data_IF_164157816155
#
_entry.id   IF_164157816155
#
_cell.length_a   1.000
_cell.length_b   1.000
_cell.length_c   1.000
_cell.angle_alpha   90.00
_cell.angle_beta   90.00
_cell.angle_gamma   90.00
#
_symmetry.space_group_name_H-M   'P 1'
#
loop_
_entity.id
_entity.type
_entity.pdbx_description
1 polymer ?
#
# COMPACT_ATOMS: atom_id res chain seq x y z
N UNK A 1 -12.75 18.82 5.49
CA UNK A 1 -12.24 17.31 5.23
C UNK A 1 -11.47 16.95 6.02
N UNK A 2 -11.89 16.14 6.68
CA UNK A 2 -11.28 15.04 7.75
C UNK A 2 -9.76 14.52 6.88
N UNK A 3 -8.39 14.73 7.65
CA UNK A 3 -7.41 14.29 7.01
C UNK A 3 -7.17 12.57 7.12
N UNK A 4 -6.32 11.75 6.61
CA UNK A 4 -6.32 10.22 7.34
C UNK A 4 -6.47 10.08 8.51
N UNK A 5 -7.51 9.00 9.12
CA UNK A 5 -7.82 8.84 10.40
C UNK A 5 -8.05 7.41 10.86
N UNK A 6 -8.23 6.82 12.06
CA UNK A 6 -8.59 6.07 12.57
C UNK A 6 -9.57 5.99 13.43
N UNK A 7 -9.76 7.66 13.57
CA UNK A 7 -11.43 7.52 14.39
C UNK A 7 -12.51 7.55 13.60
N UNK A 8 -13.53 6.60 13.78
CA UNK A 8 -15.03 6.48 13.58
C UNK A 8 -15.78 7.65 13.43
N UNK A 9 -15.50 8.32 14.33
CA UNK A 9 -16.18 9.97 14.41
C UNK A 9 -15.72 10.73 13.77
N UNK A 10 -14.43 10.55 13.42
CA UNK A 10 -14.02 11.28 12.46
C UNK A 10 -13.83 11.38 11.20
N UNK A 11 -14.37 10.16 10.52
CA UNK A 11 -14.75 9.66 9.58
C UNK A 11 -16.08 9.80 9.16
N UNK A 12 -17.00 9.76 10.33
CA UNK A 12 -18.21 10.36 10.38
C UNK A 12 -18.35 12.04 10.21
N UNK A 13 -17.54 12.79 10.90
CA UNK A 13 -18.06 14.11 10.63
C UNK A 13 -17.52 14.63 8.99
N UNK A 14 -16.45 13.41 8.63
CA UNK A 14 -16.23 14.08 7.45
C UNK A 14 -17.41 13.62 6.14
N UNK A 15 -17.54 12.34 6.15
CA UNK A 15 -19.45 12.54 5.30
C UNK A 15 -20.13 13.70 5.74
N UNK A 16 -20.42 13.81 6.79
CA UNK A 16 -21.04 14.83 6.93
C UNK A 16 -20.54 16.12 5.98
N UNK A 17 -19.72 16.56 6.33
CA UNK A 17 -18.78 17.71 5.49
C UNK A 17 -19.09 17.49 4.01
N UNK A 18 -18.76 16.08 3.32
CA UNK A 18 -19.53 16.19 2.23
C UNK A 18 -20.49 15.99 1.80
N UNK A 19 -21.16 15.95 2.60
CA UNK A 19 -23.37 15.78 2.11
C UNK A 19 -23.55 17.06 1.94
N UNK A 20 -22.86 18.19 2.99
CA UNK A 20 -23.16 19.63 2.72
C UNK A 20 -22.07 20.20 1.76
N UNK A 21 -21.24 19.63 1.25
CA UNK A 21 -20.26 20.63 0.00
C UNK A 21 -20.86 20.74 -0.90
N UNK A 22 -20.19 22.02 -1.27
CA UNK A 22 -21.12 22.39 -2.87
C UNK A 22 -19.85 23.31 -3.29
N UNK A 23 -19.35 22.04 -4.56
CA UNK A 23 -18.37 22.48 -5.75
C UNK A 23 -19.12 24.09 -6.31
N UNK A 24 -17.70 24.82 -6.27
CA UNK A 24 -17.33 26.47 -6.96
C UNK A 24 -18.03 26.17 -8.56
N UNK A 25 -17.45 24.75 -9.26
CA UNK A 25 -17.00 24.31 -10.92
C UNK A 25 -17.94 22.75 -10.63
N UNK A 26 -19.37 23.17 -11.46
CA UNK A 26 -19.70 21.56 -11.74
C UNK A 26 -19.30 20.86 -12.60
N UNK A 27 -18.30 21.29 -12.84
CA UNK A 27 -17.31 20.44 -13.86
C UNK A 27 -16.28 19.61 -13.28
N UNK A 28 -16.53 18.09 -14.00
CA UNK A 28 -15.77 16.49 -13.46
C UNK A 28 -14.20 16.80 -13.61
N UNK A 29 -13.39 17.54 -12.60
CA UNK A 29 -12.02 17.26 -13.15
C UNK A 29 -11.56 15.89 -12.46
N UNK A 30 -11.79 14.54 -13.41
CA UNK A 30 -11.43 13.40 -13.23
C UNK A 30 -10.16 13.47 -12.98
N UNK A 31 -9.17 13.72 -14.15
CA UNK A 31 -7.70 13.29 -13.80
C UNK A 31 -6.82 13.58 -13.12
N UNK A 32 -7.38 15.07 -13.00
CA UNK A 32 -6.60 16.17 -12.35
C UNK A 32 -6.36 16.10 -10.23
N UNK A 33 -7.99 15.17 -10.01
CA UNK A 33 -8.08 14.74 -8.58
C UNK A 33 -6.98 12.96 -8.22
N UNK A 34 -6.93 12.23 -9.27
CA UNK A 34 -6.16 11.35 -9.27
C UNK A 34 -5.21 11.33 -9.10
N UNK A 35 -4.30 12.75 -9.73
CA UNK A 35 -3.35 13.10 -9.59
C UNK A 35 -2.85 13.83 -8.11
N UNK A 36 -3.78 14.51 -8.01
CA UNK A 36 -3.73 15.16 -6.47
C UNK A 36 -3.94 14.54 -5.03
N UNK A 37 -4.74 13.82 -5.77
CA UNK A 37 -5.14 12.44 -4.58
C UNK A 37 -3.72 11.60 -4.00
N UNK A 38 -2.92 11.50 -5.46
CA UNK A 38 -1.71 10.11 -5.16
C UNK A 38 -0.72 11.10 -4.22
N UNK A 39 -0.62 12.60 -4.74
CA UNK A 39 0.23 13.23 -3.88
C UNK A 39 -0.22 13.41 -2.38
N UNK A 40 -1.31 13.83 -2.32
CA UNK A 40 -1.52 13.85 -0.30
C UNK A 40 -1.57 12.74 -0.06
N UNK A 41 -1.87 11.20 -0.85
CA UNK A 41 -1.78 10.07 -0.23
C UNK A 41 0.02 9.78 0.28
N UNK A 42 0.96 10.34 -0.62
CA UNK A 42 2.22 9.95 -0.27
C UNK A 42 2.68 10.78 0.31
N UNK A 43 2.64 12.02 0.73
CA UNK A 43 2.62 13.49 1.43
C UNK A 43 2.62 12.49 3.11
N UNK A 44 1.03 12.27 3.33
CA UNK A 44 0.80 11.89 4.05
C UNK A 44 1.55 10.57 4.83
N UNK A 45 1.90 9.19 3.52
CA UNK A 45 2.68 8.51 3.98
C UNK A 45 4.26 8.79 4.47
N UNK A 46 4.66 9.91 3.82
CA UNK A 46 5.89 10.17 4.07
C UNK A 46 6.05 10.47 5.85
N UNK A 47 4.79 11.20 6.30
CA UNK A 47 5.28 11.71 7.59
C UNK A 47 4.85 10.68 8.56
N UNK A 48 5.07 9.31 7.88
CA UNK A 48 4.73 8.32 9.00
C UNK A 48 6.11 7.72 9.19
N UNK A 49 6.12 7.30 10.48
CA UNK A 49 7.70 7.15 11.39
C UNK A 49 7.50 5.15 10.91
N UNK A 50 6.39 4.43 10.36
CA UNK A 50 6.41 3.47 10.56
C UNK A 50 7.40 2.85 9.17
N UNK A 51 8.19 1.50 9.13
CA UNK A 51 9.11 1.50 8.16
C UNK A 51 8.73 0.90 6.82
N UNK A 52 7.50 0.09 7.37
CA UNK A 52 6.33 -0.21 5.77
C UNK A 52 5.31 0.16 5.62
N UNK A 53 5.20 0.75 4.54
CA UNK A 53 3.69 2.07 3.88
C UNK A 53 3.61 1.65 2.97
N UNK A 54 2.00 1.08 2.71
CA UNK A 54 1.42 1.27 2.02
C UNK A 54 0.18 1.83 1.58
N UNK A 55 0.31 2.29 0.34
CA UNK A 55 -0.80 3.24 -0.01
C UNK A 55 -2.23 2.61 -0.89
N UNK A 56 -3.05 2.96 -0.63
CA UNK A 56 -4.13 2.61 -1.01
C UNK A 56 -5.08 4.26 -1.62
N UNK A 57 -5.55 3.93 -2.58
CA UNK A 57 -6.24 5.18 -3.48
C UNK A 57 -7.68 4.37 -3.96
N UNK A 58 -8.54 5.17 -3.04
CA UNK A 58 -9.82 4.29 -3.85
C UNK A 58 -10.56 5.60 -4.74
N UNK A 59 -10.94 5.71 -5.84
CA UNK A 59 -11.17 6.76 -6.69
C UNK A 59 -13.13 6.29 -7.03
N UNK A 60 -13.84 7.27 -6.80
CA UNK A 60 -15.45 6.70 -6.68
C UNK A 60 -15.90 8.07 -7.86
N UNK A 61 -16.26 8.40 -8.90
CA UNK A 61 -16.73 8.93 -10.47
C UNK A 61 -17.96 8.15 -10.61
N UNK A 62 -18.38 9.40 -11.61
CA UNK A 62 -20.12 9.03 -11.85
C UNK A 62 -20.19 9.03 -13.14
N UNK A 63 -18.80 9.31 -13.97
CA UNK A 63 -18.48 9.69 -15.21
C UNK A 63 -16.87 9.75 -15.79
N UNK A 64 -16.60 10.30 -16.95
CA UNK A 64 -16.10 10.95 -17.60
C UNK A 64 -15.49 12.05 -17.06
N UNK A 65 -13.75 12.34 -17.20
CA UNK A 65 -13.35 13.91 -17.26
C UNK A 65 -13.87 14.51 -18.08
N UNK A 66 -14.84 16.03 -17.61
CA UNK A 66 -15.43 16.88 -18.56
C UNK A 66 -14.52 18.01 -18.23
N UNK A 67 -13.71 18.25 -17.10
CA UNK A 67 -13.13 19.85 -17.18
C UNK A 67 -11.97 19.40 -17.83
N UNK A 68 -11.08 18.25 -18.10
CA UNK A 68 -10.23 18.40 -18.95
C UNK A 68 -8.76 18.81 -18.46
N UNK A 69 -8.67 19.26 -17.61
CA UNK A 69 -7.74 20.26 -17.04
C UNK A 69 -5.87 19.34 -17.14
N UNK A 70 -6.29 18.23 -17.25
CA UNK A 70 -4.95 17.27 -17.51
C UNK A 70 -5.52 16.35 -18.66
N UNK A 71 -4.84 15.46 -19.16
CA UNK A 71 -4.69 14.89 -20.05
C UNK A 71 -4.86 13.37 -19.68
N UNK A 72 -5.56 12.26 -20.22
CA UNK A 72 -5.75 11.21 -19.48
C UNK A 72 -4.40 10.24 -19.55
N UNK A 73 -3.81 10.82 -20.36
CA UNK A 73 -2.36 10.17 -20.62
C UNK A 73 -1.04 11.24 -19.75
N UNK A 74 -1.52 12.51 -19.12
CA UNK A 74 -0.78 13.32 -17.67
C UNK A 74 -0.97 12.09 -16.99
N UNK A 75 -2.24 12.07 -16.74
CA UNK A 75 -3.01 10.92 -15.42
C UNK A 75 -1.80 9.48 -15.13
N UNK A 76 -1.70 9.05 -16.38
CA UNK A 76 -1.27 7.90 -16.73
C UNK A 76 0.04 7.75 -16.31
N UNK A 77 0.92 8.63 -16.55
CA UNK A 77 2.45 8.61 -16.04
C UNK A 77 2.55 9.33 -15.25
N UNK A 78 1.53 10.18 -14.44
CA UNK A 78 1.56 9.78 -12.64
C UNK A 78 1.56 9.03 -12.27
N UNK A 79 0.70 7.88 -12.68
CA UNK A 79 0.04 6.86 -12.05
C UNK A 79 1.76 5.95 -12.02
N UNK A 80 2.13 6.35 -13.15
CA UNK A 80 3.85 4.74 -13.51
C UNK A 80 4.71 5.37 -12.77
N UNK A 81 4.88 6.84 -11.53
CA UNK A 81 5.94 6.82 -11.41
C UNK A 81 6.30 5.75 -10.08
N UNK A 82 7.81 5.22 -10.46
CA UNK A 82 8.21 4.88 -9.00
C UNK A 82 7.87 5.10 -7.59
N UNK A 83 7.79 5.87 -7.90
CA UNK A 83 7.25 6.90 -5.99
C UNK A 83 6.05 6.07 -5.93
N UNK A 84 5.20 5.93 -6.56
CA UNK A 84 3.71 5.12 -6.40
C UNK A 84 3.71 3.42 -6.75
N UNK A 85 4.48 2.82 -7.06
CA UNK A 85 4.95 1.39 -7.17
C UNK A 85 4.29 0.30 -6.60
N UNK A 86 4.21 1.00 -5.45
CA UNK A 86 4.11 -0.16 -3.65
C UNK A 86 2.50 0.30 -3.96
N UNK A 87 1.52 1.46 -4.27
CA UNK A 87 0.25 1.52 -4.12
C UNK A 87 -0.70 1.19 -4.96
N UNK A 88 -1.62 0.83 -3.71
CA UNK A 88 -3.34 0.14 -4.62
C UNK A 88 -3.87 1.01 -5.36
N UNK A 89 -4.54 1.16 -6.36
CA UNK A 89 -5.40 2.12 -6.76
C UNK A 89 -6.60 1.25 -7.43
N UNK A 90 -7.79 1.52 -6.83
CA UNK A 90 -9.17 1.11 -7.37
C UNK A 90 -9.96 2.36 -7.84
N UNK A 91 -10.92 1.42 -8.53
CA UNK A 91 -11.73 2.81 -9.43
C UNK A 91 -12.97 2.25 -8.84
N UNK A 92 -14.51 2.91 -8.11
CA UNK A 92 -15.56 2.33 -8.19
C UNK A 92 -16.64 3.24 -8.91
N UNK A 93 -16.90 3.04 -10.12
CA UNK A 93 -17.83 3.85 -11.21
C UNK A 93 -19.62 3.59 -10.57
N UNK A 94 -19.81 4.67 -10.69
CA UNK A 94 -21.46 4.56 -10.07
C UNK A 94 -22.36 5.07 -11.59
N UNK A 95 -23.40 4.80 -11.84
CA UNK A 95 -24.57 5.44 -12.70
C UNK A 95 -23.80 4.60 -14.32
N UNK A 96 -25.09 5.08 -15.28
CA UNK A 96 -25.29 5.06 -16.53
C UNK A 96 -24.25 5.17 -17.53
N UNK A 97 -23.09 6.98 -17.13
CA UNK A 97 -22.29 7.01 -18.09
C UNK A 97 -20.87 6.24 -17.73
N UNK A 98 -20.88 5.66 -17.04
CA UNK A 98 -19.51 5.02 -16.41
C UNK A 98 -18.75 4.32 -17.27
N UNK A 99 -19.55 3.66 -18.37
CA UNK A 99 -19.01 2.81 -19.51
C UNK A 99 -17.60 3.51 -20.32
N UNK A 100 -18.34 4.59 -20.36
CA UNK A 100 -17.04 5.68 -21.12
C UNK A 100 -16.11 6.43 -20.37
N UNK A 101 -16.17 6.20 -19.14
CA UNK A 101 -15.25 6.63 -18.69
C UNK A 101 -13.78 6.16 -18.41
N UNK A 102 -13.92 4.77 -19.10
CA UNK A 102 -12.79 4.29 -18.88
C UNK A 102 -11.68 4.03 -17.72
N UNK A 103 -12.41 3.63 -16.54
CA UNK A 103 -11.65 3.20 -15.35
C UNK A 103 -10.79 2.57 -15.25
N UNK A 104 -10.72 1.48 -16.18
CA UNK A 104 -9.61 0.32 -15.69
C UNK A 104 -8.01 0.93 -15.80
N UNK A 105 -8.01 2.00 -16.29
CA UNK A 105 -6.35 2.65 -16.42
C UNK A 105 -6.57 3.31 -15.18
N UNK A 106 -7.23 3.82 -14.33
CA UNK A 106 -7.36 4.35 -12.77
C UNK A 106 -7.25 3.37 -12.02
N UNK A 107 -8.42 2.40 -12.04
CA UNK A 107 -8.42 1.66 -10.77
C UNK A 107 -7.69 -0.03 -11.23
N UNK A 108 -6.16 0.14 -11.75
CA UNK A 108 -5.73 -0.46 -11.91
C UNK A 108 -5.45 -1.50 -10.88
N UNK A 109 -5.50 -2.11 -9.88
CA UNK A 109 -5.48 -3.33 -8.80
C UNK A 109 -6.88 -3.66 -9.04
N UNK A 110 -7.57 -2.65 -9.36
CA UNK A 110 -9.29 -3.53 -9.66
C UNK A 110 -10.34 -2.29 -9.61
N UNK A 111 -11.29 -2.42 -10.58
CA UNK A 111 -12.23 -1.43 -11.15
C UNK A 111 -13.98 -2.28 -11.04
N UNK A 112 -14.56 -1.82 -10.24
CA UNK A 112 -16.00 -2.42 -9.75
C UNK A 112 -17.14 -0.93 -10.67
N UNK A 113 -17.59 -1.57 -11.23
CA UNK A 113 -19.11 -1.03 -11.77
C UNK A 113 -20.29 -1.38 -11.46
N UNK A 114 -21.24 -0.10 -10.76
CA UNK A 114 -22.66 0.41 -10.49
C UNK A 114 -23.58 0.92 -10.87
N UNK A 115 -24.23 0.10 -11.99
CA UNK A 115 -25.33 0.81 -12.64
C UNK A 115 -26.16 1.28 -11.94
N UNK A 116 -26.36 0.92 -10.69
CA UNK A 116 -27.68 1.26 -9.67
C UNK A 116 -27.34 1.22 -8.59
N UNK A 117 -28.19 2.04 -7.70
CA UNK A 117 -27.71 2.61 -6.26
C UNK A 117 -27.27 1.17 -5.42
N UNK A 118 -28.16 0.12 -5.74
CA UNK A 118 -27.78 -1.15 -4.69
C UNK A 118 -26.64 -1.71 -4.91
N UNK A 119 -25.89 -1.80 -6.28
CA UNK A 119 -25.03 -2.12 -6.70
C UNK A 119 -23.63 -1.55 -5.79
N UNK A 120 -23.77 -0.17 -5.76
CA UNK A 120 -22.79 0.92 -5.40
C UNK A 120 -22.56 -0.11 -3.90
N UNK A 121 -22.90 -0.41 -3.23
CA UNK A 121 -22.90 -1.27 -1.83
C UNK A 121 -21.64 -2.70 -1.93
N UNK A 122 -22.34 -3.66 -3.23
CA UNK A 122 -21.55 -4.38 -3.32
C UNK A 122 -20.31 -4.25 -3.95
N UNK A 123 -20.00 -3.05 -4.74
CA UNK A 123 -18.76 -2.41 -5.58
C UNK A 123 -17.70 -2.72 -4.72
N UNK A 124 -18.57 -1.90 -3.51
CA UNK A 124 -17.48 -1.23 -2.30
C UNK A 124 -17.40 -2.10 -1.69
N UNK A 125 -18.02 -3.18 -1.14
CA UNK A 125 -17.41 -4.26 -0.64
C UNK A 125 -16.62 -5.47 -1.27
N UNK A 126 -16.40 -5.55 -2.37
CA UNK A 126 -15.88 -5.95 -3.35
C UNK A 126 -14.55 -5.40 -2.94
N UNK A 127 -14.39 -4.12 -3.16
CA UNK A 127 -13.08 -3.21 -3.10
C UNK A 127 -12.73 -3.57 -1.48
N UNK A 128 -13.51 -3.65 -1.03
CA UNK A 128 -12.89 -3.59 0.51
C UNK A 128 -11.93 -4.95 1.10
N UNK A 129 -12.83 -5.95 0.45
CA UNK A 129 -12.52 -7.14 0.47
C UNK A 129 -10.92 -7.09 -0.43
N UNK A 130 -10.75 -6.35 -1.66
CA UNK A 130 -9.46 -6.82 -2.38
C UNK A 130 -8.39 -5.69 -1.24
N UNK A 131 -8.59 -4.89 -0.70
CA UNK A 131 -8.04 -4.17 0.39
C UNK A 131 -7.22 -5.24 1.41
N UNK A 132 -8.43 -5.74 1.97
CA UNK A 132 -8.38 -6.52 3.49
C UNK A 132 -7.33 -7.95 2.83
N UNK A 133 -7.99 -8.67 1.69
CA UNK A 133 -6.67 -9.27 1.27
C UNK A 133 -5.33 -8.88 1.34
N UNK A 134 -5.60 -7.75 0.50
CA UNK A 134 -4.00 -7.29 -0.13
C UNK A 134 -2.98 -7.28 1.60
N UNK A 135 -4.10 -6.41 2.59
CA UNK A 135 -2.97 -5.90 3.82
C UNK A 135 -2.61 -7.00 4.66
N UNK A 136 -3.27 -8.83 4.42
CA UNK A 136 -2.86 -9.83 4.85
C UNK A 136 -1.82 -10.33 3.75
N UNK A 137 -1.12 -9.86 3.32
CA UNK A 137 0.02 -10.25 2.29
C UNK A 137 1.26 -9.84 2.88
N UNK A 138 1.32 -9.16 3.75
CA UNK A 138 2.51 -8.47 4.29
C UNK A 138 3.22 -9.41 5.46
N UNK A 139 4.76 -9.59 5.52
CA UNK A 139 4.75 -10.62 6.45
C UNK A 139 5.98 -10.16 7.01
N UNK A 140 6.29 -10.17 8.80
CA UNK A 140 7.87 -9.46 9.16
C UNK A 140 8.55 -11.16 9.40
N UNK A 141 9.62 -11.15 8.84
CA UNK A 141 10.55 -12.66 9.02
C UNK A 141 11.90 -12.01 9.89
N UNK A 142 12.11 -12.47 11.25
CA UNK A 142 13.21 -12.57 11.68
C UNK A 142 14.02 -13.71 11.80
N UNK A 143 14.92 -14.05 11.10
CA UNK A 143 16.25 -15.32 11.01
C UNK A 143 17.50 -14.44 11.94
N UNK A 144 17.74 -15.55 12.71
CA UNK A 144 18.91 -15.46 13.24
C UNK A 144 20.06 -16.62 12.58
N UNK A 145 21.21 -16.05 11.69
CA UNK A 145 21.82 -16.78 10.99
C UNK A 145 23.05 -17.62 11.80
N UNK A 146 23.59 -18.97 11.86
CA UNK A 146 24.46 -19.60 12.32
C UNK A 146 25.67 -19.04 11.44
N UNK A 147 25.67 -18.66 10.82
CA UNK A 147 26.59 -18.08 9.85
C UNK A 147 27.56 -17.30 10.51
N UNK A 148 28.92 -17.29 10.61
CA UNK A 148 30.30 -16.26 11.23
C UNK A 148 31.19 -15.39 10.58
N UNK A 149 30.99 -16.29 9.30
CA UNK A 149 32.31 -15.62 8.32
C UNK A 149 31.79 -16.08 6.87
N UNK A 150 31.83 -14.69 5.92
CA UNK A 150 32.18 -15.09 4.60
C UNK A 150 30.70 -14.62 4.06
N UNK A 151 30.12 -14.84 2.46
CA UNK A 151 29.06 -15.05 2.12
C UNK A 151 28.40 -15.81 1.85
N UNK A 152 26.73 -15.82 2.25
CA UNK A 152 26.22 -16.76 2.12
C UNK A 152 24.63 -16.01 1.74
N UNK A 153 23.42 -17.07 1.11
CA UNK A 153 22.41 -16.86 0.59
C UNK A 153 21.15 -17.38 1.56
N UNK A 154 20.19 -16.35 1.62
CA UNK A 154 18.99 -17.12 2.14
C UNK A 154 18.05 -17.08 1.28
N UNK A 155 17.56 -18.32 1.59
CA UNK A 155 16.45 -18.41 0.60
C UNK A 155 14.82 -18.70 1.70
N UNK A 156 14.02 -17.68 1.37
CA UNK A 156 12.81 -17.93 1.49
C UNK A 156 11.69 -18.07 0.64
N UNK A 157 10.91 -19.43 0.87
CA UNK A 157 9.86 -20.14 0.25
C UNK A 157 8.86 -19.83 1.06
N UNK A 158 7.41 -19.65 0.09
CA UNK A 158 6.29 -19.06 0.71
C UNK A 158 5.23 -20.16 -0.34
N UNK A 159 5.26 -21.20 0.06
CA UNK A 159 4.01 -21.83 -0.41
C UNK A 159 2.28 -21.97 0.15
N UNK A 160 1.56 -21.79 -0.76
CA UNK A 160 0.25 -21.79 -0.48
C UNK A 160 -0.56 -22.86 -1.04
N UNK A 161 -1.57 -23.26 -0.17
CA UNK A 161 -2.33 -24.71 -0.50
C UNK A 161 -3.27 -24.07 -0.91
N UNK A 162 -4.08 -23.05 -0.64
CA UNK A 162 -5.75 -22.46 -1.15
C UNK A 162 -5.39 -21.20 -1.76
N UNK A 163 -5.33 -20.90 -3.31
CA UNK A 163 -4.72 -21.43 -3.81
C UNK A 163 -3.81 -21.68 -4.01
N UNK A 164 -3.30 -23.03 -5.00
CA UNK A 164 -2.17 -23.29 -5.06
C UNK A 164 -1.18 -22.29 -5.71
N UNK A 165 -0.01 -22.25 -4.89
CA UNK A 165 0.62 -21.19 -5.18
C UNK A 165 2.18 -21.30 -4.50
N UNK A 166 3.52 -21.31 -4.95
CA UNK A 166 4.35 -20.88 -4.08
C UNK A 166 5.23 -19.15 -5.16
N UNK A 167 5.98 -19.28 -3.89
CA UNK A 167 7.15 -17.93 -4.56
C UNK A 167 8.42 -18.43 -3.53
N UNK A 168 9.31 -17.54 -4.24
CA UNK A 168 10.47 -17.50 -3.23
C UNK A 168 11.41 -16.02 -3.44
N UNK A 169 12.34 -15.60 -2.34
CA UNK A 169 13.23 -14.64 -2.28
C UNK A 169 14.31 -14.96 -1.54
N UNK A 170 15.10 -14.69 -2.63
CA UNK A 170 16.64 -14.93 -2.32
C UNK A 170 17.29 -13.43 -1.84
N UNK A 171 18.12 -13.68 -0.64
CA UNK A 171 19.39 -12.69 -0.29
C UNK A 171 20.20 -12.48 0.40
N UNK A 172 21.42 -12.24 -0.57
CA UNK A 172 23.17 -12.59 0.06
C UNK A 172 23.69 -11.57 0.98
N UNK A 173 24.16 -11.94 2.07
CA UNK A 173 24.48 -11.54 2.94
C UNK A 173 25.86 -11.95 3.64
N UNK A 174 26.56 -11.27 3.92
CA UNK A 174 27.95 -11.40 4.69
C UNK A 174 28.36 -11.12 6.49
N UNK A 175 28.38 -12.89 6.37
CA UNK A 175 28.52 -13.25 8.04
C UNK A 175 29.89 -12.81 8.89
N UNK A 176 30.49 -11.92 8.19
CA UNK A 176 31.94 -11.72 8.28
C UNK A 176 31.74 -10.98 9.89
N UNK A 177 32.08 -10.70 11.29
CA UNK A 177 31.88 -9.98 12.15
C UNK A 177 30.47 -10.22 13.08
N UNK A 178 29.65 -11.55 12.48
CA UNK A 178 28.50 -12.16 13.54
C UNK A 178 28.27 -12.36 14.69
N UNK A 179 28.30 -12.02 15.67
CA UNK A 179 28.36 -12.31 17.06
C UNK A 179 27.44 -13.83 17.17
N UNK A 180 27.70 -14.76 18.64
CA UNK A 180 27.31 -15.33 19.10
C UNK A 180 26.07 -14.99 19.90
N UNK A 181 24.95 -16.03 20.39
CA UNK A 181 24.16 -15.40 21.56
C UNK A 181 24.76 -14.61 22.64
N UNK A 182 24.51 -13.49 23.02
CA UNK A 182 22.91 -13.35 23.07
C UNK A 182 22.25 -12.07 22.03
N UNK A 183 23.61 -11.92 20.97
CA UNK A 183 23.01 -10.51 20.31
C UNK A 183 22.57 -10.87 19.11
N UNK A 184 21.66 -11.92 18.90
CA UNK A 184 20.76 -12.41 17.70
C UNK A 184 19.76 -13.15 18.48
N UNK A 185 18.32 -12.51 18.93
CA UNK A 185 17.18 -13.45 19.63
C UNK A 185 16.02 -12.88 18.30
N UNK A 186 15.53 -14.77 17.53
CA UNK A 186 14.71 -14.14 16.65
C UNK A 186 13.17 -13.94 17.34
N UNK A 187 13.30 -13.97 18.46
CA UNK A 187 11.70 -13.88 18.40
C UNK A 187 11.88 -12.42 19.47
N UNK A 188 12.75 -11.63 19.23
CA UNK A 188 12.58 -10.24 20.14
C UNK A 188 11.64 -9.10 18.40
N UNK A 189 10.75 -9.30 19.30
CA UNK A 189 9.56 -8.21 18.94
C UNK A 189 10.36 -6.96 18.26
N UNK A 190 10.00 -6.58 16.88
CA UNK A 190 10.49 -5.45 16.19
C UNK A 190 10.33 -4.01 17.18
N UNK A 191 11.30 -3.28 16.88
CA UNK A 191 11.26 -1.60 17.91
C UNK A 191 9.97 -0.81 17.66
N UNK A 192 9.10 -1.60 16.02
CA UNK A 192 8.40 -0.50 15.65
C UNK A 192 7.06 -1.29 16.11
N UNK A 193 5.52 -0.91 16.04
CA UNK A 193 4.54 -1.13 16.51
C UNK A 193 3.95 -2.27 15.19
N UNK A 194 3.57 -3.54 15.80
CA UNK A 194 3.01 -4.46 14.55
C UNK A 194 1.39 -4.52 14.69
N UNK A 195 0.55 -3.47 15.31
CA UNK A 195 -0.89 -3.18 15.30
C UNK A 195 -0.67 -1.47 14.91
N UNK A 196 -1.84 -1.82 14.40
CA UNK A 196 -2.17 -0.08 13.90
C UNK A 196 -2.87 0.51 15.29
N UNK A 197 -2.70 1.61 15.36
CA UNK A 197 -2.91 2.18 16.66
C UNK A 197 -1.59 2.33 17.71
N UNK A 198 -0.71 1.76 17.59
CA UNK A 198 0.23 1.51 18.73
C UNK A 198 1.14 1.97 18.91
N UNK A 199 1.41 3.32 20.05
CA UNK A 199 2.59 4.04 19.89
C UNK A 199 3.81 3.74 20.02
N UNK A 200 4.82 4.26 18.78
CA UNK A 200 5.97 4.27 18.47
C UNK A 200 7.02 4.68 20.15
N UNK A 201 7.59 3.32 21.23
CA UNK A 201 8.30 3.80 21.69
C UNK A 201 9.47 4.02 21.37
N UNK A 202 10.01 5.45 21.17
CA UNK A 202 11.29 5.99 20.85
C UNK A 202 11.93 5.97 21.64
N UNK A 203 11.92 5.34 23.22
CA UNK A 203 12.83 4.90 24.01
C UNK A 203 14.01 3.51 23.31
N UNK A 204 13.27 2.82 22.53
CA UNK A 204 13.71 1.52 22.16
C UNK A 204 14.37 1.83 21.14
N UNK A 205 14.88 2.53 20.24
CA UNK A 205 15.08 2.91 18.92
C UNK A 205 16.73 3.39 19.37
N UNK A 206 17.10 3.87 20.55
CA UNK A 206 18.77 4.03 21.43
C UNK A 206 19.34 2.21 22.01
N UNK A 207 19.31 1.59 20.94
CA UNK A 207 19.99 0.18 21.45
C UNK A 207 20.68 -0.70 20.27
N UNK A 208 20.87 -0.43 19.19
CA UNK A 208 22.10 -1.21 18.90
C UNK A 208 23.22 -0.23 17.94
N UNK A 209 24.04 0.50 18.03
CA UNK A 209 25.16 1.02 17.16
C UNK A 209 26.09 -0.39 17.25
N UNK A 210 25.50 -1.62 16.75
CA UNK A 210 26.34 -3.20 16.77
C UNK A 210 26.89 -3.16 15.21
N UNK A 211 28.42 -2.72 15.14
CA UNK A 211 29.16 -2.84 14.24
C UNK A 211 28.84 -3.26 12.54
N UNK A 212 28.87 -2.19 11.30
CA UNK A 212 29.60 -1.91 10.29
C UNK A 212 29.59 -2.96 9.57
N UNK A 213 28.36 -3.80 9.31
CA UNK A 213 28.39 -5.10 8.52
C UNK A 213 27.78 -4.06 7.00
N UNK A 214 28.60 -3.85 5.62
CA UNK A 214 28.22 -3.56 4.36
C UNK A 214 27.08 -4.23 3.91
N UNK A 215 25.87 -4.13 4.01
CA UNK A 215 25.23 -5.13 3.13
C UNK A 215 25.14 -4.35 1.93
N UNK A 216 25.32 -5.65 0.63
CA UNK A 216 25.38 -5.47 -0.96
C UNK A 216 24.37 -6.16 -0.54
N UNK A 217 22.81 -5.51 -1.29
CA UNK A 217 22.08 -6.18 -1.47
C UNK A 217 21.49 -6.22 -3.24
N UNK A 218 21.69 -7.93 -3.33
CA UNK A 218 21.36 -8.06 -4.72
C UNK A 218 19.88 -9.04 -4.26
N UNK A 219 18.52 -8.81 -4.38
CA UNK A 219 17.34 -9.65 -4.35
C UNK A 219 16.52 -9.77 -5.49
N UNK A 220 16.64 -11.38 -5.69
CA UNK A 220 15.33 -12.11 -6.93
C UNK A 220 13.86 -12.39 -5.88
N UNK A 221 13.26 -11.87 -6.41
CA UNK A 221 11.87 -12.74 -6.48
C UNK A 221 11.32 -13.40 -7.79
N UNK A 222 10.75 -14.32 -7.53
CA UNK A 222 10.05 -15.38 -8.40
C UNK A 222 8.49 -15.90 -7.33
N UNK A 223 7.54 -15.81 -8.30
CA UNK A 223 5.90 -16.36 -7.96
C UNK A 223 5.60 -17.03 -8.88
N UNK A 224 4.78 -17.98 -8.98
CA UNK A 224 3.56 -18.61 -9.75
C UNK A 224 2.68 -19.33 -8.94
N UNK A 225 1.61 -19.02 -9.62
CA UNK A 225 0.50 -19.63 -9.24
C UNK A 225 0.08 -20.37 -10.44
N UNK A 226 -0.47 -22.09 -9.62
CA UNK A 226 -0.60 -23.09 -10.49
C UNK A 226 -2.60 -23.76 -10.85
#
# INVERSE_FOLDING_TARGET
MTPFTESEGAVSGGLDGLRTYKPKDPSTNLHGAVMEGLKELKKSLDKEKKPLKFGTLVVFTDGTDRAARFSREDMKQELLKEQYKDYEIYAIGVGAEIKKAGLGDIGRDGTELATEQAGVKQAFEKVADRIERHTKRFYLLSYCTPARKGTHTVRIVANSKNPKGSGDLEWDFNADGFGPPPDCDPNTPPVFPLKTGEVVDTGKIQGDSGSGGKVKVKASASASVN
#
